data_IF_583607847706
#
_entry.id   IF_583607847706
#
_cell.length_a   1.000
_cell.length_b   1.000
_cell.length_c   1.000
_cell.angle_alpha   90.00
_cell.angle_beta   90.00
_cell.angle_gamma   90.00
#
_symmetry.space_group_name_H-M   'P 1'
#
loop_
_entity.id
_entity.type
_entity.pdbx_description
1 polymer ?
#
# COMPACT_ATOMS: atom_id res chain seq x y z
N UNK A 1 -20.52 -20.48 3.17
CA UNK A 1 -21.56 -22.29 2.30
C UNK A 1 -20.56 -23.18 1.96
N UNK A 2 -19.46 -22.98 1.21
CA UNK A 2 -18.65 -24.56 0.97
C UNK A 2 -18.70 -24.85 2.14
N UNK A 3 -17.59 -24.10 3.17
CA UNK A 3 -17.18 -24.70 4.15
C UNK A 3 -18.43 -24.74 5.69
N UNK A 4 -19.62 -24.55 5.35
CA UNK A 4 -20.86 -24.59 6.09
C UNK A 4 -20.78 -23.61 6.82
N UNK A 5 -20.57 -21.98 6.36
CA UNK A 5 -21.01 -20.76 7.21
C UNK A 5 -22.50 -20.80 6.21
N UNK A 6 -23.02 -19.28 7.47
CA UNK A 6 -24.01 -18.72 6.87
C UNK A 6 -23.67 -16.83 6.46
N UNK A 7 -23.54 -16.97 4.71
CA UNK A 7 -22.66 -15.51 4.51
C UNK A 7 -23.93 -14.34 4.61
N UNK A 8 -23.60 -12.89 5.06
CA UNK A 8 -24.34 -11.74 4.88
C UNK A 8 -23.89 -10.76 4.63
N UNK A 9 -24.10 -10.30 3.61
CA UNK A 9 -23.39 -9.32 2.95
C UNK A 9 -23.73 -7.76 2.95
N UNK A 10 -22.80 -6.88 3.38
CA UNK A 10 -23.69 -5.23 3.61
C UNK A 10 -22.39 -4.90 3.43
N UNK A 11 -22.03 -3.06 2.80
CA UNK A 11 -21.48 -2.18 2.06
C UNK A 11 -21.26 -1.29 3.12
N UNK A 12 -20.04 -0.92 2.92
CA UNK A 12 -19.40 0.38 3.34
C UNK A 12 -18.79 1.39 2.70
N UNK A 13 -19.14 2.82 2.99
CA UNK A 13 -18.80 3.89 1.90
C UNK A 13 -17.25 4.02 1.37
N UNK A 14 -16.97 4.08 0.76
CA UNK A 14 -15.45 4.35 -0.11
C UNK A 14 -15.25 5.38 -0.91
N UNK A 15 -14.37 6.08 -0.65
CA UNK A 15 -13.78 7.39 -1.56
C UNK A 15 -12.25 6.86 -2.30
N UNK A 16 -12.63 7.53 -3.60
CA UNK A 16 -11.69 7.08 -4.46
C UNK A 16 -10.70 8.02 -4.45
N UNK A 17 -9.27 7.98 -4.24
CA UNK A 17 -8.45 9.06 -3.72
C UNK A 17 -8.24 9.64 -5.51
N UNK A 18 -7.83 8.69 -6.32
CA UNK A 18 -7.79 9.40 -7.50
C UNK A 18 -8.88 10.04 -8.32
N UNK A 19 -10.07 10.31 -8.06
CA UNK A 19 -11.26 10.76 -8.36
C UNK A 19 -10.64 12.32 -7.34
N UNK A 20 -10.75 11.93 -6.37
CA UNK A 20 -10.81 13.50 -5.28
C UNK A 20 -9.60 14.27 -5.45
N UNK A 21 -8.25 13.87 -6.24
CA UNK A 21 -7.23 14.43 -6.33
C UNK A 21 -7.33 16.08 -7.06
N UNK A 22 -7.25 17.06 -6.45
CA UNK A 22 -7.02 18.28 -7.20
C UNK A 22 -8.36 19.59 -7.01
N UNK A 23 -9.13 18.45 -5.66
CA UNK A 23 -9.89 19.89 -5.68
C UNK A 23 -10.24 19.52 -4.20
N UNK A 24 -11.21 20.03 -3.19
CA UNK A 24 -11.76 20.26 -1.88
C UNK A 24 -12.14 18.90 -1.59
N UNK A 25 -12.67 17.71 -2.47
CA UNK A 25 -13.05 16.23 -1.94
C UNK A 25 -12.18 15.86 -1.58
N UNK A 26 -10.62 16.12 -1.68
CA UNK A 26 -9.56 14.80 -1.32
C UNK A 26 -9.34 15.20 0.30
N UNK A 27 -10.56 16.61 0.97
CA UNK A 27 -9.93 16.95 2.72
C UNK A 27 -10.63 15.60 3.39
N UNK A 28 -12.01 14.89 2.51
CA UNK A 28 -12.88 14.06 3.23
C UNK A 28 -11.77 12.25 2.69
N UNK A 29 -10.76 12.22 1.95
CA UNK A 29 -9.78 11.00 1.91
C UNK A 29 -9.84 10.01 3.13
N UNK A 30 -8.86 11.15 3.36
CA UNK A 30 -7.99 10.50 5.14
C UNK A 30 -9.06 10.00 6.19
N UNK A 31 -10.40 10.91 6.12
CA UNK A 31 -11.06 10.76 7.26
C UNK A 31 -12.06 9.71 6.82
N UNK A 32 -12.08 9.59 5.46
CA UNK A 32 -12.88 7.89 5.42
C UNK A 32 -12.40 6.54 5.84
N UNK A 33 -10.86 6.37 6.16
CA UNK A 33 -10.62 5.23 6.76
C UNK A 33 -11.76 5.21 8.34
N UNK A 34 -11.55 6.17 9.19
CA UNK A 34 -12.28 5.91 10.64
C UNK A 34 -13.81 5.47 10.09
N UNK A 35 -14.46 6.30 9.13
CA UNK A 35 -15.50 5.78 8.80
C UNK A 35 -16.27 4.32 8.61
N UNK A 36 -14.87 4.17 7.80
CA UNK A 36 -15.03 2.50 7.46
C UNK A 36 -15.12 2.07 8.49
N UNK A 37 -14.10 2.21 9.65
CA UNK A 37 -13.81 0.80 10.47
C UNK A 37 -14.87 1.02 11.89
N UNK A 38 -15.69 2.25 11.72
CA UNK A 38 -16.45 2.69 12.65
C UNK A 38 -17.99 1.96 12.24
N UNK A 39 -18.16 1.84 10.75
CA UNK A 39 -19.12 1.27 10.00
C UNK A 39 -19.07 -0.10 10.05
N UNK A 40 -17.70 -1.42 9.81
CA UNK A 40 -17.54 -2.08 10.11
C UNK A 40 -18.06 -2.84 11.58
N UNK A 41 -16.86 -1.79 12.47
CA UNK A 41 -17.57 -1.86 13.78
C UNK A 41 -19.04 -2.34 14.51
N UNK A 42 -19.61 -1.44 14.00
CA UNK A 42 -21.32 -1.25 14.28
C UNK A 42 -21.84 -2.34 14.00
N UNK A 43 -22.01 -2.59 12.52
CA UNK A 43 -22.15 -3.91 11.73
C UNK A 43 -21.91 -4.96 12.28
N UNK A 44 -20.99 -5.44 12.20
CA UNK A 44 -20.34 -6.40 13.10
C UNK A 44 -21.53 -6.59 14.54
N UNK A 45 -20.79 -5.59 15.64
CA UNK A 45 -21.12 -5.23 17.04
C UNK A 45 -23.02 -5.62 16.65
N UNK A 46 -23.85 -4.63 16.17
CA UNK A 46 -24.79 -4.87 16.26
C UNK A 46 -25.48 -6.44 15.37
N UNK A 47 -24.65 -6.88 15.14
CA UNK A 47 -25.78 -8.28 14.25
C UNK A 47 -24.84 -9.47 14.73
N UNK A 48 -24.26 -9.42 15.96
CA UNK A 48 -23.22 -10.43 16.40
C UNK A 48 -22.83 -10.89 15.35
N UNK A 49 -21.99 -11.03 14.38
CA UNK A 49 -21.17 -11.90 13.63
C UNK A 49 -20.12 -12.56 14.07
N UNK A 50 -19.95 -14.26 14.30
CA UNK A 50 -19.10 -14.95 14.39
C UNK A 50 -17.54 -14.63 13.83
N UNK A 51 -17.78 -14.24 12.75
CA UNK A 51 -16.38 -14.35 11.73
C UNK A 51 -16.87 -13.32 10.59
N UNK A 52 -15.61 -12.55 10.25
CA UNK A 52 -15.37 -11.17 8.89
C UNK A 52 -15.05 -11.51 7.91
N UNK A 53 -15.35 -11.69 6.16
CA UNK A 53 -14.71 -11.43 5.71
C UNK A 53 -14.68 -9.98 5.09
N UNK A 54 -13.70 -9.62 5.00
CA UNK A 54 -13.38 -7.75 4.87
C UNK A 54 -12.75 -7.55 3.29
N UNK A 55 -13.48 -7.20 2.34
CA UNK A 55 -13.40 -7.08 0.67
C UNK A 55 -13.13 -5.65 0.61
N UNK A 56 -12.28 -4.90 0.73
CA UNK A 56 -11.72 -3.43 0.51
C UNK A 56 -10.76 -3.58 -0.91
N UNK A 57 -10.58 -2.82 -1.68
CA UNK A 57 -9.29 -2.17 -2.89
C UNK A 57 -8.85 -1.04 -2.64
N UNK A 58 -9.71 0.05 -2.44
CA UNK A 58 -8.87 1.54 -2.57
C UNK A 58 -8.55 2.29 -1.40
N UNK A 59 -7.34 3.10 -1.67
CA UNK A 59 -6.22 3.51 -0.83
C UNK A 59 -7.10 3.02 0.69
N UNK A 60 -7.63 4.19 0.96
CA UNK A 60 -8.24 4.28 2.83
C UNK A 60 -9.39 3.16 3.23
N UNK A 61 -10.07 2.04 2.33
CA UNK A 61 -10.13 1.21 2.56
C UNK A 61 -9.75 -0.05 3.35
N UNK A 62 -8.68 -0.17 2.78
CA UNK A 62 -7.88 -1.58 3.46
C UNK A 62 -7.44 -1.20 4.78
N UNK A 63 -6.78 -0.25 5.12
CA UNK A 63 -6.23 -0.26 6.30
C UNK A 63 -7.90 0.46 7.29
N UNK A 64 -8.48 1.21 6.91
CA UNK A 64 -10.11 1.42 7.67
C UNK A 64 -10.45 -0.39 8.41
N UNK A 65 -10.98 -0.93 7.45
CA UNK A 65 -10.96 -2.67 7.26
C UNK A 65 -10.21 -2.96 8.22
N UNK A 66 -9.13 -3.04 8.21
CA UNK A 66 -7.96 -3.92 8.96
C UNK A 66 -7.90 -3.10 10.68
N UNK A 67 -8.21 -1.53 11.19
CA UNK A 67 -8.56 -1.12 12.22
C UNK A 67 -9.80 -1.85 12.51
N UNK A 68 -10.87 -2.14 12.21
CA UNK A 68 -11.85 -2.52 12.54
C UNK A 68 -11.46 -3.94 13.05
N UNK A 69 -11.01 -5.20 11.90
CA UNK A 69 -10.54 -6.32 12.22
C UNK A 69 -9.93 -6.20 13.62
N UNK A 70 -8.89 -5.05 13.97
CA UNK A 70 -8.07 -4.85 15.19
C UNK A 70 -8.78 -4.68 16.52
N UNK A 71 -9.81 -3.80 16.03
CA UNK A 71 -10.50 -3.51 17.35
C UNK A 71 -11.78 -4.51 17.39
N UNK A 72 -12.34 -4.82 16.51
CA UNK A 72 -13.62 -6.11 17.23
C UNK A 72 -12.69 -7.34 17.65
N UNK A 73 -11.31 -8.09 17.06
CA UNK A 73 -11.08 -8.75 17.74
C UNK A 73 -11.77 -10.35 17.51
N UNK A 74 -12.62 -10.14 16.21
CA UNK A 74 -13.56 -10.92 15.87
C UNK A 74 -12.58 -12.11 14.18
N UNK A 75 -12.61 -12.88 14.38
CA UNK A 75 -11.86 -14.04 13.49
C UNK A 75 -12.18 -13.38 11.73
N UNK A 76 -11.07 -13.13 11.78
CA UNK A 76 -10.80 -12.01 10.33
C UNK A 76 -10.25 -11.99 9.06
N UNK A 77 -10.49 -12.49 7.53
CA UNK A 77 -10.09 -12.39 6.77
C UNK A 77 -9.83 -11.39 5.77
N UNK A 78 -9.14 -11.25 5.30
CA UNK A 78 -9.23 -9.98 4.50
C UNK A 78 -8.91 -10.56 2.82
N UNK A 79 -9.32 -9.85 2.02
CA UNK A 79 -8.94 -10.19 0.92
C UNK A 79 -9.87 -9.46 -0.46
N UNK A 80 -8.47 -8.37 -0.80
CA UNK A 80 -8.93 -7.28 -2.28
C UNK A 80 -9.33 -7.59 -3.35
N UNK A 81 -9.85 -6.52 -3.91
CA UNK A 81 -10.45 -6.89 -5.12
C UNK A 81 -9.58 -6.82 -6.28
N UNK A 82 -8.15 -6.50 -6.18
CA UNK A 82 -6.92 -6.37 -6.51
C UNK A 82 -6.60 -5.56 -7.34
N UNK A 83 -5.47 -5.42 -7.98
CA UNK A 83 -4.89 -4.10 -8.50
C UNK A 83 -5.61 -4.06 -10.29
N UNK A 84 -5.89 -3.16 -10.66
CA UNK A 84 -5.99 -2.88 -12.02
C UNK A 84 -5.07 -3.41 -13.06
N UNK A 85 -5.04 -3.74 -14.05
CA UNK A 85 -4.02 -4.04 -15.64
C UNK A 85 -3.52 -2.83 -15.53
N UNK A 86 -2.39 -2.50 -15.63
CA UNK A 86 -1.10 -1.37 -16.56
C UNK A 86 -2.51 -1.16 -18.10
N UNK A 87 -2.42 0.43 -18.02
CA UNK A 87 -3.24 0.67 -19.08
C UNK A 87 -1.44 0.67 -20.22
N UNK A 88 -2.24 0.67 -21.70
CA UNK A 88 -1.34 0.62 -22.89
C UNK A 88 -1.16 1.63 -23.61
N UNK A 89 -0.72 2.21 -24.17
CA UNK A 89 -0.77 3.27 -25.03
C UNK A 89 0.89 3.21 -26.39
N UNK A 90 0.59 2.98 -26.83
CA UNK A 90 1.93 3.33 -27.71
C UNK A 90 2.60 2.50 -27.83
N UNK A 91 2.43 1.08 -27.36
CA UNK A 91 3.67 -0.17 -26.88
C UNK A 91 3.63 0.28 -25.54
N UNK A 92 3.88 0.87 -24.85
CA UNK A 92 3.87 1.47 -23.45
C UNK A 92 2.98 1.08 -22.15
N UNK A 93 3.34 0.89 -21.52
CA UNK A 93 2.89 0.33 -20.06
C UNK A 93 2.54 1.89 -19.58
N UNK A 94 1.23 2.45 -18.97
CA UNK A 94 1.14 3.76 -18.46
C UNK A 94 0.03 3.54 -17.53
N UNK A 95 -0.11 4.17 -16.56
CA UNK A 95 -0.90 4.07 -15.44
C UNK A 95 -1.78 5.77 -15.04
N UNK A 96 -2.13 5.61 -14.15
CA UNK A 96 -2.92 7.43 -13.59
C UNK A 96 -2.12 8.42 -13.42
N UNK A 97 -0.83 7.86 -13.20
CA UNK A 97 0.31 8.60 -13.12
C UNK A 97 0.90 9.56 -14.23
N UNK A 98 1.03 8.71 -15.77
CA UNK A 98 1.16 9.09 -16.50
C UNK A 98 0.06 10.31 -17.20
N UNK A 99 -1.19 9.99 -16.83
CA UNK A 99 -1.82 11.70 -17.61
C UNK A 99 -1.96 12.69 -16.27
N UNK A 100 -1.40 12.08 -15.06
CA UNK A 100 -1.25 13.76 -14.41
C UNK A 100 0.25 14.36 -14.73
N UNK A 101 1.14 13.75 -15.14
CA UNK A 101 2.42 14.21 -15.97
C UNK A 101 2.12 14.89 -17.48
N UNK A 102 1.17 14.17 -17.86
CA UNK A 102 0.51 14.63 -19.20
C UNK A 102 -0.15 16.24 -19.32
N UNK A 103 -0.98 16.09 -18.33
CA UNK A 103 -1.86 17.48 -17.49
C UNK A 103 -0.36 19.11 -17.86
N UNK A 104 0.89 18.16 -16.74
CA UNK A 104 1.63 19.25 -16.83
C UNK A 104 2.28 19.52 -18.48
N UNK A 105 2.51 18.63 -18.87
CA UNK A 105 3.52 19.09 -20.03
C UNK A 105 2.11 19.60 -21.32
N UNK A 106 1.22 19.36 -20.94
CA UNK A 106 0.33 20.04 -22.34
C UNK A 106 0.64 21.58 -21.27
N UNK A 107 0.27 22.12 -20.44
CA UNK A 107 0.77 23.14 -19.63
C UNK A 107 1.66 23.99 -19.98
N UNK A 108 3.09 22.84 -19.69
CA UNK A 108 4.25 23.18 -20.50
C UNK A 108 4.48 23.55 -21.65
N UNK A 109 2.78 22.89 -22.80
CA UNK A 109 3.29 23.09 -24.20
C UNK A 109 4.18 22.18 -24.73
N UNK A 110 4.46 20.70 -24.10
CA UNK A 110 5.25 20.27 -24.61
C UNK A 110 4.81 18.22 -25.48
N UNK A 111 3.20 19.08 -25.10
CA UNK A 111 1.96 18.13 -25.07
C UNK A 111 1.05 18.97 -25.86
N UNK A 112 -0.18 18.02 -26.75
CA UNK A 112 -1.05 18.43 -27.42
C UNK A 112 -2.30 18.27 -26.34
N UNK A 113 -3.43 18.68 -26.32
CA UNK A 113 -4.66 18.41 -25.52
C UNK A 113 -4.84 16.96 -25.84
N UNK A 114 -4.69 16.45 -27.88
CA UNK A 114 -5.24 15.28 -28.18
C UNK A 114 -4.23 13.69 -28.16
N UNK A 115 -3.10 14.12 -27.75
CA UNK A 115 -2.37 13.36 -26.84
C UNK A 115 -2.54 12.68 -25.35
N UNK A 116 -2.85 14.09 -24.98
CA UNK A 116 -3.43 13.92 -23.50
C UNK A 116 -4.84 13.13 -23.28
N UNK A 117 -5.52 13.35 -24.19
CA UNK A 117 -6.95 12.74 -24.70
C UNK A 117 -6.39 10.96 -24.34
N UNK A 118 -5.41 11.18 -25.52
CA UNK A 118 -5.09 9.02 -26.28
C UNK A 118 -4.45 8.84 -24.65
N UNK A 119 -3.81 9.89 -23.92
CA UNK A 119 -3.61 8.71 -22.66
C UNK A 119 -4.68 8.63 -21.52
N UNK A 120 -5.72 9.49 -21.64
CA UNK A 120 -6.31 9.65 -20.55
C UNK A 120 -7.50 7.89 -21.06
N UNK A 121 -7.60 7.71 -21.89
CA UNK A 121 -8.61 7.05 -22.66
C UNK A 121 -7.74 5.30 -22.22
N UNK A 122 -6.61 5.49 -22.31
CA UNK A 122 -5.62 4.20 -22.24
C UNK A 122 -5.21 4.28 -20.69
N UNK A 123 -5.36 5.12 -19.80
CA UNK A 123 -4.48 4.43 -18.65
C UNK A 123 -5.11 3.89 -17.60
N UNK A 124 -6.23 3.69 -17.82
CA UNK A 124 -7.47 3.04 -16.50
C UNK A 124 -8.10 2.30 -17.73
N UNK A 125 -7.92 1.11 -17.76
CA UNK A 125 -8.42 -0.07 -18.61
C UNK A 125 -9.77 -1.58 -18.22
N UNK A 126 -9.76 -1.30 -16.81
CA UNK A 126 -10.76 -1.72 -16.35
C UNK A 126 -10.64 -1.32 -14.49
N UNK A 127 -11.39 -2.77 -14.17
CA UNK A 127 -11.54 -2.75 -12.48
C UNK A 127 -10.19 -2.65 -11.96
N UNK A 128 -10.51 -2.57 -10.73
CA UNK A 128 -9.02 -2.65 -9.70
C UNK A 128 -8.79 -1.49 -8.95
N UNK A 129 -8.22 -1.63 -8.44
CA UNK A 129 -6.85 -0.83 -7.36
C UNK A 129 -6.32 0.06 -8.27
N UNK A 130 -5.33 1.10 -8.43
CA UNK A 130 -4.36 1.72 -9.05
C UNK A 130 -3.35 0.65 -9.65
N UNK A 131 -2.87 0.26 -10.75
CA UNK A 131 -1.73 -0.05 -11.31
C UNK A 131 -0.42 -0.31 -10.71
N UNK A 132 -0.13 0.86 -9.84
CA UNK A 132 0.78 0.96 -9.63
C UNK A 132 1.59 0.92 -8.32
N UNK A 133 2.46 1.17 -7.08
CA UNK A 133 3.10 0.50 -6.11
C UNK A 133 2.74 2.16 -5.45
N UNK A 134 0.96 2.16 -5.07
CA UNK A 134 0.26 3.15 -4.50
C UNK A 134 -0.44 2.64 -3.06
N UNK A 135 -1.20 3.73 -1.82
CA UNK A 135 -1.12 3.15 -0.91
C UNK A 135 -2.42 1.90 -0.93
N UNK A 136 -2.92 1.82 -2.41
CA UNK A 136 -3.87 0.74 -2.23
C UNK A 136 -2.84 -0.72 -2.17
N UNK A 137 -2.16 -0.39 -3.01
CA UNK A 137 -1.45 -2.11 -3.27
C UNK A 137 -0.66 -1.99 -2.37
N UNK A 138 0.19 -0.78 -1.99
CA UNK A 138 1.40 -1.05 -0.42
C UNK A 138 0.08 -1.73 0.30
N UNK A 139 -0.83 -1.36 1.13
CA UNK A 139 -1.73 -1.97 2.27
C UNK A 139 -1.89 -3.51 1.96
N UNK A 140 -2.50 -3.52 0.47
CA UNK A 140 -2.80 -5.01 0.02
C UNK A 140 -1.72 -6.50 -0.03
N UNK A 141 -0.20 -5.59 -0.50
CA UNK A 141 0.91 -6.36 -0.16
C UNK A 141 1.03 -6.86 1.65
N UNK A 142 1.22 -5.06 2.11
CA UNK A 142 1.42 -5.25 3.64
C UNK A 142 0.47 -6.07 4.25
N UNK A 143 -0.90 -6.39 3.90
CA UNK A 143 -2.30 -7.44 4.66
C UNK A 143 -1.40 -9.08 4.71
N UNK A 144 -1.09 -9.02 3.19
CA UNK A 144 -0.54 -10.68 2.93
C UNK A 144 1.10 -10.80 4.14
N UNK A 145 1.72 -9.61 4.21
CA UNK A 145 2.74 -9.46 5.00
C UNK A 145 2.61 -9.75 6.31
N UNK A 146 1.58 -8.72 6.98
CA UNK A 146 1.42 -9.21 8.44
C UNK A 146 0.59 -10.06 8.69
N UNK A 147 0.09 -11.26 7.45
CA UNK A 147 -0.52 -12.54 8.19
C UNK A 147 -2.10 -12.15 7.91
N UNK A 148 -3.24 -10.96 7.54
CA UNK A 148 -4.01 -11.03 7.78
C UNK A 148 -4.93 -11.42 6.33
N UNK A 149 -3.72 -11.34 4.87
CA UNK A 149 -4.38 -11.60 3.69
C UNK A 149 -4.01 -12.94 3.32
N UNK A 150 -4.69 -14.04 2.61
CA UNK A 150 -4.24 -15.08 2.09
C UNK A 150 -2.78 -15.02 0.82
N UNK A 151 -2.34 -15.76 0.84
CA UNK A 151 -0.44 -15.70 -0.13
C UNK A 151 -2.02 -14.81 -1.64
N UNK A 152 -1.14 -13.98 -2.47
CA UNK A 152 -1.95 -13.35 -3.43
C UNK A 152 -2.37 -12.48 -3.87
N UNK A 153 -3.11 -12.11 -2.63
CA UNK A 153 -3.96 -11.06 -2.16
C UNK A 153 -3.40 -9.60 -2.56
N UNK A 154 -2.04 -9.39 -2.31
CA UNK A 154 -1.75 -8.21 -3.16
C UNK A 154 -1.52 -7.99 -4.39
N UNK A 155 -1.10 -9.07 -5.41
CA UNK A 155 -0.75 -8.38 -6.65
C UNK A 155 -1.31 -9.81 -7.27
N UNK A 156 -2.63 -10.36 -7.27
CA UNK A 156 -3.06 -10.94 -8.47
C UNK A 156 -4.13 -10.09 -8.41
N UNK A 157 -4.11 -9.51 -10.50
CA UNK A 157 -5.23 -8.65 -10.99
C UNK A 157 -6.21 -8.75 -10.95
N UNK A 158 -7.38 -8.18 -10.61
CA UNK A 158 -8.49 -7.88 -10.18
C UNK A 158 -9.65 -8.88 -11.41
N UNK A 159 -9.25 -8.44 -12.76
CA UNK A 159 -9.47 -9.39 -13.87
C UNK A 159 -9.25 -10.69 -14.00
N UNK A 160 -8.22 -11.52 -12.88
CA UNK A 160 -7.74 -12.46 -13.17
C UNK A 160 -8.75 -13.48 -12.61
N UNK A 161 -9.57 -14.77 -13.24
CA UNK A 161 -9.67 -15.68 -12.98
C UNK A 161 -9.31 -16.25 -11.21
N UNK A 162 -7.98 -16.33 -11.10
CA UNK A 162 -7.46 -16.19 -9.82
C UNK A 162 -7.75 -15.44 -8.58
N UNK A 163 -8.51 -14.21 -8.70
CA UNK A 163 -9.03 -13.07 -7.44
C UNK A 163 -10.57 -14.03 -7.54
N UNK A 164 -11.21 -14.59 -8.44
CA UNK A 164 -12.46 -15.24 -7.48
C UNK A 164 -11.70 -16.60 -7.26
N UNK A 165 -10.77 -17.03 -7.08
CA UNK A 165 -11.07 -18.05 -6.37
C UNK A 165 -10.43 -17.91 -5.14
N UNK A 166 -9.50 -16.88 -5.40
CA UNK A 166 -8.51 -16.78 -3.74
C UNK A 166 -9.81 -16.21 -3.10
N UNK A 167 -11.05 -15.10 -3.41
CA UNK A 167 -12.63 -14.69 -2.84
C UNK A 167 -12.77 -15.81 -2.24
N UNK A 168 -13.41 -16.92 -2.66
CA UNK A 168 -13.67 -18.42 -2.53
C UNK A 168 -12.66 -18.97 -1.07
N UNK A 169 -11.44 -18.64 -1.85
CA UNK A 169 -10.52 -19.48 -0.47
C UNK A 169 -10.51 -18.68 0.58
N UNK A 170 -10.66 -17.11 0.49
CA UNK A 170 -11.16 -16.31 1.88
C UNK A 170 -12.11 -16.78 2.96
N UNK A 171 -13.53 -17.10 1.92
CA UNK A 171 -14.99 -17.44 2.54
C UNK A 171 -14.55 -18.50 3.50
N UNK A 172 -13.33 -19.81 2.93
CA UNK A 172 -13.72 -21.20 3.64
C UNK A 172 -11.88 -20.83 4.60
N UNK A 173 -11.55 -20.07 5.07
CA UNK A 173 -10.30 -19.68 5.93
C UNK A 173 -10.76 -19.27 6.42
N UNK A 174 -12.03 -18.12 6.56
CA UNK A 174 -12.16 -17.46 7.84
C UNK A 174 -12.84 -18.65 8.61
N UNK A 175 -13.81 -19.63 7.92
CA UNK A 175 -14.46 -20.40 8.92
C UNK A 175 -13.99 -21.87 9.38
N UNK A 176 -12.66 -21.93 8.83
CA UNK A 176 -11.29 -22.77 10.00
C UNK A 176 -11.03 -21.54 10.91
N UNK A 177 -10.49 -20.19 10.86
CA UNK A 177 -10.67 -18.98 11.79
C UNK A 177 -11.61 -19.07 12.78
N UNK A 178 -12.52 -19.06 12.72
CA UNK A 178 -13.73 -19.43 13.68
C UNK A 178 -13.63 -20.52 14.48
N UNK A 179 -14.10 -21.62 13.66
CA UNK A 179 -13.34 -23.25 14.13
C UNK A 179 -12.44 -23.12 15.32
N UNK A 180 -11.41 -22.40 15.09
CA UNK A 180 -9.77 -22.58 15.41
C UNK A 180 -9.87 -21.72 16.29
N UNK A 181 -10.76 -20.50 16.57
CA UNK A 181 -10.61 -19.33 17.34
C UNK A 181 -9.18 -18.41 16.74
N UNK A 182 -9.22 -18.41 15.91
CA UNK A 182 -7.81 -17.85 15.22
C UNK A 182 -8.25 -16.17 15.09
N UNK A 183 -8.03 -15.36 15.47
CA UNK A 183 -8.92 -13.74 15.64
C UNK A 183 -7.55 -12.60 14.96
N UNK A 184 -7.86 -11.21 14.83
CA UNK A 184 -6.49 -10.87 14.50
C UNK A 184 -5.82 -10.15 15.18
N UNK A 185 -5.67 -10.27 16.80
CA UNK A 185 -4.99 -9.78 17.89
C UNK A 185 -4.02 -11.20 17.73
N UNK A 186 -4.11 -12.30 17.29
CA UNK A 186 -3.34 -13.11 17.70
C UNK A 186 -2.00 -13.26 16.72
N UNK A 187 -2.51 -12.72 15.31
CA UNK A 187 -2.34 -12.49 14.34
C UNK A 187 -1.06 -11.21 14.57
N UNK A 188 -1.98 -10.10 14.66
CA UNK A 188 -1.32 -8.54 14.84
C UNK A 188 -0.20 -8.49 15.82
N UNK A 189 0.94 -9.53 15.95
CA UNK A 189 2.02 -9.44 16.79
C UNK A 189 2.71 -8.33 15.97
N UNK A 190 3.91 -7.71 17.43
CA UNK A 190 5.08 -7.00 17.07
C UNK A 190 5.60 -7.34 15.72
N UNK A 191 6.25 -8.74 15.88
CA UNK A 191 6.52 -9.49 14.65
C UNK A 191 6.27 -9.34 13.75
N UNK A 192 4.61 -9.62 13.32
CA UNK A 192 4.08 -9.61 12.14
C UNK A 192 4.04 -7.98 11.35
N UNK A 193 4.12 -7.30 12.57
CA UNK A 193 4.35 -5.75 12.04
C UNK A 193 5.87 -5.62 11.15
N UNK A 194 6.84 -5.80 11.97
CA UNK A 194 8.64 -5.84 11.91
C UNK A 194 8.19 -6.75 10.27
N UNK A 195 7.56 -7.73 10.33
CA UNK A 195 7.79 -8.30 9.12
C UNK A 195 7.16 -7.77 7.93
N UNK A 196 5.80 -6.73 8.19
CA UNK A 196 5.15 -5.83 7.37
C UNK A 196 5.98 -4.86 6.96
N UNK A 197 6.58 -4.12 8.24
CA UNK A 197 7.77 -3.37 7.92
C UNK A 197 9.18 -3.69 6.85
N UNK A 198 9.61 -4.72 7.03
CA UNK A 198 10.67 -5.46 6.15
C UNK A 198 10.19 -5.53 4.32
N UNK A 199 8.98 -6.28 4.44
CA UNK A 199 8.17 -6.17 2.97
C UNK A 199 8.29 -4.84 2.43
N UNK A 200 7.72 -3.67 3.49
CA UNK A 200 7.31 -2.24 2.92
C UNK A 200 8.67 -1.79 2.20
N UNK A 201 9.30 -1.72 2.96
CA UNK A 201 11.15 -1.80 2.48
C UNK A 201 11.29 -2.30 1.27
N UNK A 202 11.04 -3.62 1.34
CA UNK A 202 11.58 -4.22 0.42
C UNK A 202 11.14 -4.02 -0.97
N UNK A 203 9.41 -3.38 -1.02
CA UNK A 203 8.72 -3.41 -2.14
C UNK A 203 8.66 -1.64 -2.51
N UNK A 204 9.68 -1.01 -1.58
CA UNK A 204 9.65 0.58 -1.87
C UNK A 204 7.80 1.08 -2.02
N UNK A 205 7.31 0.87 -1.05
CA UNK A 205 5.67 1.09 -0.85
C UNK A 205 5.63 2.52 -0.51
N UNK A 206 4.58 2.91 -0.69
CA UNK A 206 3.67 4.36 -0.31
C UNK A 206 4.45 5.19 0.80
N UNK A 207 4.31 6.37 1.38
CA UNK A 207 4.96 6.99 2.05
C UNK A 207 3.65 6.65 3.31
N UNK A 208 2.18 6.86 2.90
CA UNK A 208 1.04 6.64 3.67
C UNK A 208 0.74 5.36 4.48
N UNK A 209 2.02 4.35 4.29
CA UNK A 209 1.85 3.50 5.17
C UNK A 209 2.72 3.61 6.36
N UNK A 210 3.02 4.90 6.57
CA UNK A 210 3.74 5.19 8.33
C UNK A 210 2.60 6.33 8.53
N UNK A 211 1.31 6.42 8.39
CA UNK A 211 -0.21 6.65 8.83
C UNK A 211 -0.73 5.57 8.83
N UNK A 212 -0.78 4.62 7.76
CA UNK A 212 -1.16 3.42 8.52
C UNK A 212 -1.44 2.37 8.72
N UNK A 213 -0.11 1.60 9.09
CA UNK A 213 0.58 0.70 10.07
C UNK A 213 0.52 1.09 11.63
N UNK A 214 0.81 2.47 11.34
CA UNK A 214 0.60 2.67 12.60
C UNK A 214 -0.79 2.29 13.69
N UNK A 215 -1.89 2.99 12.89
CA UNK A 215 -2.79 3.23 13.26
C UNK A 215 -3.60 2.07 13.41
N UNK A 216 -3.24 0.85 12.43
CA UNK A 216 -3.51 -0.53 12.52
C UNK A 216 -2.83 -0.93 14.10
N UNK A 217 -1.80 -0.68 14.06
CA UNK A 217 -0.83 -1.37 15.30
C UNK A 217 -1.76 -1.17 16.52
N UNK A 218 -1.67 0.14 16.61
CA UNK A 218 -2.80 0.79 17.91
C UNK A 218 -4.03 0.48 18.18
N UNK A 219 -4.79 0.06 16.96
CA UNK A 219 -6.41 -0.85 17.38
C UNK A 219 -5.63 -2.21 17.78
N UNK A 220 -4.50 -2.74 17.33
CA UNK A 220 -4.08 -4.23 17.82
C UNK A 220 -3.66 -4.10 19.07
N UNK A 221 -3.16 -3.12 19.68
CA UNK A 221 -2.67 -2.90 20.99
C UNK A 221 -1.19 -3.13 20.69
N UNK A 222 -0.78 -2.80 19.83
CA UNK A 222 1.17 -3.14 19.45
C UNK A 222 1.41 -1.31 19.27
N UNK A 223 2.31 -1.88 20.29
CA UNK A 223 3.10 -0.15 19.95
C UNK A 223 4.09 -0.18 18.86
N UNK A 224 4.03 0.65 17.77
CA UNK A 224 4.60 0.92 16.75
C UNK A 224 5.21 2.20 16.62
N UNK A 225 6.52 2.51 17.05
CA UNK A 225 6.85 3.84 17.02
C UNK A 225 7.34 4.05 15.39
N UNK A 226 7.36 5.43 15.22
CA UNK A 226 7.99 6.28 13.75
C UNK A 226 9.94 5.62 13.51
N UNK A 227 10.46 5.52 15.07
CA UNK A 227 11.55 5.37 14.58
C UNK A 227 11.66 3.64 14.37
N UNK A 228 11.04 2.83 14.48
CA UNK A 228 11.14 1.52 14.03
C UNK A 228 11.14 1.54 12.85
N UNK A 229 10.25 2.32 11.59
CA UNK A 229 10.57 2.60 10.56
C UNK A 229 12.08 2.63 9.67
N UNK A 230 12.85 3.52 10.61
CA UNK A 230 13.85 3.55 10.42
C UNK A 230 15.45 2.29 10.48
N UNK A 231 14.90 1.34 11.99
CA UNK A 231 15.55 0.53 12.21
C UNK A 231 15.38 -0.94 11.46
N UNK A 232 14.21 -0.71 10.64
CA UNK A 232 14.18 -1.94 9.41
C UNK A 232 14.48 -1.23 8.13
N UNK A 233 14.40 -0.32 7.77
CA UNK A 233 14.94 0.39 6.88
C UNK A 233 16.64 0.08 6.36
N UNK A 234 17.10 0.73 7.84
CA UNK A 234 18.83 0.28 8.11
C UNK A 234 19.42 -0.92 7.23
N UNK A 235 18.31 -2.25 7.60
CA UNK A 235 18.72 -2.98 7.36
C UNK A 235 17.81 -3.95 6.08
N UNK A 236 16.72 -3.52 5.73
CA UNK A 236 15.92 -4.01 5.05
C UNK A 236 16.43 -3.33 3.25
N UNK A 237 17.19 -4.10 2.37
CA UNK A 237 17.27 -3.17 1.22
C UNK A 237 16.19 -3.65 0.40
N UNK A 238 16.02 -2.41 -0.40
CA UNK A 238 14.86 -1.89 -1.41
C UNK A 238 15.23 -3.02 -3.34
N UNK A 239 13.97 -3.78 -3.22
CA UNK A 239 14.44 -5.34 -4.18
C UNK A 239 13.73 -4.56 -5.18
N UNK A 240 12.14 -4.12 -5.30
CA UNK A 240 11.68 -3.96 -6.13
C UNK A 240 11.37 -2.43 -6.58
N UNK A 241 11.31 -1.87 -7.85
CA UNK A 241 11.18 -0.37 -8.19
C UNK A 241 10.23 -0.69 -9.20
N UNK A 242 8.78 -0.22 -8.29
CA UNK A 242 7.62 -0.28 -9.01
C UNK A 242 7.21 0.93 -9.30
N UNK A 243 6.12 1.46 -10.70
CA UNK A 243 5.69 2.98 -10.10
C UNK A 243 5.02 2.94 -9.36
N UNK A 244 5.60 4.57 -8.88
CA UNK A 244 5.89 5.60 -9.80
C UNK A 244 7.65 5.85 -9.63
N UNK A 245 8.32 5.17 -9.05
CA UNK A 245 9.72 5.26 -8.72
C UNK A 245 10.41 4.09 -10.02
N UNK A 246 9.70 2.92 -10.54
CA UNK A 246 10.28 2.73 -11.37
C UNK A 246 9.00 2.09 -12.47
N UNK A 247 9.78 1.14 -13.86
CA UNK A 247 8.93 1.41 -14.68
C UNK A 247 7.67 0.29 -14.50
N UNK A 248 7.94 -0.78 -13.92
CA UNK A 248 7.11 -2.40 -13.70
C UNK A 248 5.51 -1.92 -12.67
N UNK A 249 4.63 -2.60 -12.95
CA UNK A 249 3.20 -2.43 -12.24
C UNK A 249 3.55 -3.72 -11.98
N UNK A 250 2.25 -3.78 -10.82
CA UNK A 250 1.86 -4.90 -9.87
C UNK A 250 1.84 -5.90 -10.53
N UNK A 251 0.81 -5.63 -11.92
CA UNK A 251 1.29 -7.41 -12.84
C UNK A 251 2.15 -7.73 -13.11
N UNK A 252 3.13 -7.05 -13.23
CA UNK A 252 5.05 -7.86 -12.93
C UNK A 252 5.09 -8.46 -11.68
N UNK A 253 4.90 -7.24 -11.06
CA UNK A 253 5.86 -8.21 -9.45
C UNK A 253 4.56 -9.71 -9.39
N UNK A 254 3.18 -9.91 -9.80
CA UNK A 254 2.77 -10.75 -9.68
C UNK A 254 3.23 -12.03 -10.11
N UNK A 255 3.57 -11.84 -11.44
CA UNK A 255 4.16 -12.92 -12.76
C UNK A 255 5.69 -13.04 -12.39
N UNK A 256 6.32 -12.03 -11.20
CA UNK A 256 7.35 -12.50 -10.66
C UNK A 256 7.75 -13.29 -9.04
N UNK A 257 6.75 -13.39 -9.05
CA UNK A 257 6.36 -14.61 -7.95
C UNK A 257 5.61 -13.87 -7.20
N UNK A 258 4.94 -12.38 -6.97
CA UNK A 258 4.47 -12.24 -6.03
C UNK A 258 5.13 -11.17 -4.66
N UNK A 259 4.21 -11.13 -3.51
CA UNK A 259 4.72 -10.69 -2.23
C UNK A 259 5.48 -12.24 -1.40
N UNK A 260 4.98 -13.13 -2.11
CA UNK A 260 5.17 -14.33 -1.40
C UNK A 260 6.58 -14.42 -1.87
N UNK A 261 7.68 -14.50 -3.30
CA UNK A 261 8.57 -14.65 -3.61
C UNK A 261 9.38 -13.49 -2.71
N UNK A 262 9.11 -12.06 -2.58
CA UNK A 262 10.25 -11.41 -1.82
C UNK A 262 10.36 -11.29 -0.24
N UNK A 263 9.23 -12.18 0.34
CA UNK A 263 9.32 -12.47 1.78
C UNK A 263 10.27 -14.19 1.47
N UNK A 264 10.14 -14.64 0.59
CA UNK A 264 11.32 -15.85 0.74
C UNK A 264 12.63 -15.62 0.52
N UNK A 265 13.00 -14.13 -0.35
CA UNK A 265 14.14 -13.79 -0.52
C UNK A 265 14.58 -13.03 1.07
N UNK A 266 13.60 -12.52 1.67
CA UNK A 266 13.82 -11.23 2.80
C UNK A 266 14.10 -12.70 4.24
N UNK A 267 13.38 -14.19 4.26
CA UNK A 267 12.87 -14.81 5.07
C UNK A 267 14.57 -15.57 4.59
N UNK A 268 15.19 -15.87 3.87
CA UNK A 268 16.60 -16.54 3.74
C UNK A 268 17.52 -16.21 3.58
N UNK A 269 17.33 -14.61 3.84
CA UNK A 269 18.41 -14.14 4.02
C UNK A 269 18.59 -13.16 5.70
N UNK A 270 17.86 -13.85 6.81
CA UNK A 270 17.39 -13.12 7.86
C UNK A 270 16.77 -12.00 8.15
N UNK A 271 15.72 -11.43 6.95
CA UNK A 271 14.52 -10.44 7.16
C UNK A 271 13.90 -10.19 7.91
N UNK A 272 13.48 -11.51 8.20
CA UNK A 272 11.76 -11.38 8.46
C UNK A 272 11.68 -12.01 9.98
N UNK A 273 11.14 -11.31 10.81
CA UNK A 273 11.32 -10.96 12.34
C UNK A 273 10.82 -11.91 12.86
N UNK A 274 10.16 -12.97 12.49
CA UNK A 274 10.01 -13.98 12.72
C UNK A 274 8.62 -14.85 11.71
N UNK A 275 9.68 -16.00 11.11
CA UNK A 275 9.13 -16.66 10.55
C UNK A 275 7.74 -17.84 10.75
N UNK A 276 7.81 -17.96 12.13
CA UNK A 276 6.59 -18.68 12.65
C UNK A 276 5.35 -18.18 13.32
N UNK A 277 5.63 -16.45 13.20
CA UNK A 277 4.13 -15.76 13.07
C UNK A 277 3.14 -16.45 12.59
N UNK A 278 2.04 -16.34 13.19
CA UNK A 278 0.77 -16.87 12.58
C UNK A 278 0.22 -16.52 11.91
N UNK A 279 -0.84 -17.12 10.97
CA UNK A 279 -1.79 -16.20 9.76
C UNK A 279 -2.79 -16.41 9.85
N UNK A 280 -3.57 -16.33 9.09
CA UNK A 280 -4.90 -16.02 9.17
C UNK A 280 -5.31 -17.83 8.52
N UNK A 281 -4.15 -18.08 7.58
CA UNK A 281 -4.46 -19.70 7.24
C UNK A 281 -4.95 -20.84 8.25
N UNK A 282 -3.99 -20.45 9.16
CA UNK A 282 -3.76 -20.85 10.21
C UNK A 282 -2.50 -22.21 10.17
N UNK A 283 -1.56 -21.43 9.34
CA UNK A 283 -0.28 -21.63 9.77
C UNK A 283 0.60 -20.48 9.59
N UNK A 284 2.25 -20.91 9.98
CA UNK A 284 3.10 -19.81 10.06
C UNK A 284 3.23 -19.10 8.62
N UNK A 285 4.39 -18.08 8.40
CA UNK A 285 4.56 -17.14 7.73
C UNK A 285 5.41 -18.16 6.97
N UNK A 286 6.29 -18.69 7.17
CA UNK A 286 7.30 -19.98 6.18
C UNK A 286 6.72 -20.54 5.75
N UNK A 287 5.62 -21.13 6.64
CA UNK A 287 4.92 -22.31 5.35
C UNK A 287 4.29 -21.66 4.59
N UNK A 288 3.48 -20.25 4.75
CA UNK A 288 2.62 -19.72 3.67
C UNK A 288 3.48 -19.40 2.39
N UNK A 289 4.93 -18.91 2.78
CA UNK A 289 5.97 -18.43 1.80
C UNK A 289 6.43 -19.88 0.79
N UNK A 290 6.15 -20.90 1.44
CA UNK A 290 5.81 -22.14 0.71
C UNK A 290 7.52 -22.20 -0.30
N UNK A 291 8.89 -21.93 0.20
CA UNK A 291 9.94 -21.73 -0.88
C UNK A 291 9.74 -20.68 -2.50
N UNK A 292 8.84 -19.86 -2.21
CA UNK A 292 8.50 -19.39 -4.03
C UNK A 292 9.42 -18.67 -4.25
N UNK A 293 9.98 -19.06 -5.41
CA UNK A 293 11.50 -18.32 -5.97
C UNK A 293 11.01 -16.84 -6.64
N UNK A 294 11.73 -16.36 -7.03
CA UNK A 294 11.78 -15.17 -7.65
C UNK A 294 12.42 -15.70 -9.69
N UNK A 295 10.89 -15.57 -10.37
CA UNK A 295 10.76 -15.88 -11.42
C UNK A 295 11.35 -14.79 -12.08
N UNK A 296 11.25 -13.51 -12.13
CA UNK A 296 11.91 -12.23 -12.70
C UNK A 296 12.60 -11.38 -12.36
N UNK A 297 14.05 -11.26 -12.33
CA UNK A 297 15.25 -10.87 -11.42
C UNK A 297 14.80 -9.49 -12.17
N UNK A 298 14.58 -9.40 -12.43
CA UNK A 298 14.53 -7.43 -13.71
C UNK A 298 13.36 -7.02 -12.65
N UNK A 299 12.29 -8.03 -12.16
CA UNK A 299 11.03 -6.66 -10.68
C UNK A 299 11.26 -6.81 -9.84
N UNK A 300 12.21 -7.89 -9.21
CA UNK A 300 12.45 -8.65 -8.03
C UNK A 300 13.88 -8.79 -7.68
N UNK A 301 14.58 -7.55 -7.45
CA UNK A 301 16.00 -8.19 -7.17
C UNK A 301 16.41 -9.22 -5.48
N UNK A 302 17.67 -9.75 -5.82
CA UNK A 302 18.13 -10.46 -4.71
C UNK A 302 18.53 -9.47 -3.62
N UNK A 303 18.81 -9.87 -2.69
CA UNK A 303 19.34 -8.74 -1.83
C UNK A 303 21.28 -8.51 -1.65
N UNK A 304 21.52 -9.55 -2.70
CA UNK A 304 22.84 -9.38 -3.13
C UNK A 304 23.13 -8.24 -3.91
N UNK A 305 22.23 -8.23 -4.83
CA UNK A 305 22.58 -7.14 -5.59
C UNK A 305 20.86 -6.50 -6.28
N UNK A 306 20.51 -5.26 -4.82
CA UNK A 306 19.12 -4.80 -4.88
C UNK A 306 19.52 -3.38 -5.07
N UNK A 307 18.24 -2.82 -5.67
CA UNK A 307 18.56 -1.50 -5.85
C UNK A 307 18.99 -0.69 -5.34
N UNK A 308 18.70 -0.17 -3.63
CA UNK A 308 19.13 0.30 -3.05
C UNK A 308 19.35 -0.59 -1.77
N UNK A 309 20.55 -0.17 -0.86
CA UNK A 309 20.94 -1.24 -0.36
C UNK A 309 19.95 -0.48 1.90
N UNK A 310 19.90 0.47 1.51
CA UNK A 310 18.61 1.16 2.52
C UNK A 310 17.24 0.65 2.14
N UNK A 311 16.06 0.93 2.87
CA UNK A 311 14.86 0.56 2.35
C UNK A 311 14.39 1.80 1.98
N UNK A 312 12.96 1.53 1.21
CA UNK A 312 12.28 2.79 0.18
C UNK A 312 11.84 3.98 1.42
N UNK A 313 11.77 3.92 2.62
CA UNK A 313 11.43 5.02 3.34
C UNK A 313 12.48 5.43 4.18
N UNK A 314 12.65 6.85 4.75
CA UNK A 314 13.28 7.31 5.36
C UNK A 314 12.37 8.23 6.51
N UNK A 315 12.41 8.24 8.37
CA UNK A 315 12.36 9.29 8.77
C UNK A 315 13.27 10.04 9.28
N UNK A 316 12.64 11.26 8.94
CA UNK A 316 13.90 12.39 9.29
C UNK A 316 13.53 13.16 10.11
N UNK A 317 14.17 13.92 11.13
CA UNK A 317 13.72 14.50 12.39
C UNK A 317 15.15 15.87 12.22
N UNK A 318 14.26 17.22 12.91
CA UNK A 318 15.23 18.22 13.07
C UNK A 318 14.24 19.29 13.66
N UNK A 319 14.89 20.25 13.39
CA UNK A 319 14.19 21.35 14.27
C UNK A 319 12.74 21.75 13.91
N UNK A 320 12.34 21.48 12.25
CA UNK A 320 10.98 21.69 11.48
C UNK A 320 10.14 20.80 11.83
N UNK A 321 10.64 19.53 12.00
CA UNK A 321 10.23 17.91 12.28
C UNK A 321 10.59 17.50 13.77
N UNK A 322 9.91 18.37 14.40
CA UNK A 322 10.20 17.53 15.89
C UNK A 322 9.78 16.05 16.13
N UNK A 323 8.11 16.10 15.65
CA UNK A 323 7.51 14.61 15.58
C UNK A 323 7.96 13.47 14.69
N UNK A 324 8.82 13.81 13.65
CA UNK A 324 9.41 13.63 12.93
C UNK A 324 8.66 13.52 10.93
N UNK A 325 9.41 13.48 10.12
CA UNK A 325 8.55 13.61 9.05
C UNK A 325 9.32 12.39 8.22
N UNK A 326 8.77 12.20 7.17
CA UNK A 326 8.52 11.12 6.06
C UNK A 326 8.97 11.14 5.14
N UNK A 327 10.06 10.62 3.98
CA UNK A 327 10.33 10.76 2.76
C UNK A 327 10.69 9.16 2.00
N UNK A 328 10.36 9.10 0.62
CA UNK A 328 10.42 8.16 -0.15
C UNK A 328 11.57 8.03 -0.86
N UNK A 329 13.27 7.99 0.59
CA UNK A 329 14.30 8.15 -0.05
C UNK A 329 14.67 7.81 -1.50
N UNK A 330 13.87 6.15 -1.96
CA UNK A 330 14.65 5.66 -2.57
C UNK A 330 13.81 6.18 -4.70
N UNK A 331 12.91 7.36 -4.27
CA UNK A 331 12.29 8.34 -5.28
C UNK A 331 13.42 9.79 -5.42
N UNK A 332 14.14 9.55 -4.26
CA UNK A 332 14.49 10.92 -4.07
C UNK A 332 16.21 10.76 -4.81
N UNK A 333 16.61 12.10 -5.57
CA UNK A 333 17.54 12.18 -6.97
C UNK A 333 18.58 12.38 -6.01
N UNK A 334 19.91 11.43 -6.24
CA UNK A 334 21.07 11.35 -5.91
C UNK A 334 21.70 12.64 -5.42
N UNK A 335 21.80 13.90 -6.02
CA UNK A 335 21.99 15.48 -5.39
C UNK A 335 20.88 16.27 -4.95
N UNK A 336 19.83 15.20 -4.43
CA UNK A 336 18.87 16.00 -3.63
C UNK A 336 18.59 15.38 -2.18
N UNK A 337 19.78 14.38 -1.90
CA UNK A 337 20.14 13.92 -0.54
C UNK A 337 20.52 14.66 0.72
N UNK A 338 21.10 15.60 0.08
CA UNK A 338 21.80 16.44 0.89
C UNK A 338 21.00 18.18 -0.11
N UNK A 339 20.10 18.83 0.32
CA UNK A 339 20.01 19.99 -0.24
C UNK A 339 19.42 21.27 0.59
N UNK A 340 19.87 22.46 0.06
CA UNK A 340 19.86 23.61 1.40
C UNK A 340 19.33 24.67 0.05
N UNK A 341 18.51 25.48 0.62
CA UNK A 341 17.57 26.21 -0.39
C UNK A 341 16.77 27.46 0.15
N UNK A 342 16.80 28.53 0.25
CA UNK A 342 15.62 29.67 -0.11
C UNK A 342 14.04 29.27 0.09
N UNK A 343 13.05 29.13 1.90
CA UNK A 343 12.26 28.90 1.81
C UNK A 343 11.29 29.77 1.29
N UNK A 344 10.56 29.26 0.38
CA UNK A 344 8.93 29.97 -0.03
C UNK A 344 8.17 29.54 0.67
N UNK A 345 7.07 29.80 1.54
CA UNK A 345 6.25 29.54 2.80
C UNK A 345 5.04 29.85 1.59
N UNK A 346 4.10 28.74 1.89
CA UNK A 346 2.44 29.09 1.41
C UNK A 346 1.65 28.14 2.46
N UNK A 347 0.67 29.46 2.54
CA UNK A 347 -0.45 28.16 3.60
C UNK A 347 -1.51 27.59 3.85
N UNK A 348 -1.63 27.08 1.70
CA UNK A 348 -1.67 26.12 0.89
C UNK A 348 -1.72 25.96 -0.12
N UNK A 349 -2.20 24.30 -0.48
CA UNK A 349 -1.86 24.23 -1.68
C UNK A 349 -1.99 24.78 -2.85
N UNK A 350 -3.36 25.64 -2.84
CA UNK A 350 -3.56 26.53 -4.21
C UNK A 350 -2.63 27.58 -4.31
N UNK A 351 -2.41 28.18 -3.34
CA UNK A 351 -1.77 29.34 -3.37
C UNK A 351 0.17 28.69 -4.17
N UNK A 352 0.57 27.31 -3.39
CA UNK A 352 1.50 26.79 -3.27
C UNK A 352 1.82 26.88 -5.27
N UNK A 353 0.29 25.82 -5.50
CA UNK A 353 0.21 25.57 -6.64
C UNK A 353 0.25 27.05 -8.18
N UNK A 354 -0.32 28.33 -7.62
CA UNK A 354 -0.62 29.33 -8.69
C UNK A 354 0.59 29.40 -8.45
N UNK A 355 1.72 29.26 -7.93
CA UNK A 355 2.84 30.37 -7.25
C UNK A 355 4.00 29.43 -8.11
N UNK A 356 3.77 28.35 -8.46
CA UNK A 356 4.92 27.09 -9.25
C UNK A 356 4.07 27.17 -10.97
N UNK A 357 2.91 27.36 -11.32
CA UNK A 357 2.21 27.77 -12.60
C UNK A 357 2.53 28.88 -13.21
N UNK A 358 2.56 29.92 -12.18
CA UNK A 358 2.68 31.28 -12.49
C UNK A 358 4.76 31.62 -12.52
N UNK A 359 5.25 31.04 -12.52
CA UNK A 359 7.08 30.77 -12.30
C UNK A 359 7.29 32.16 -11.37
N UNK A 360 7.43 32.23 -10.15
CA UNK A 360 6.89 32.53 -9.09
C UNK A 360 7.90 31.83 -7.97
N UNK A 361 8.28 30.75 -8.64
CA UNK A 361 9.15 29.89 -8.01
C UNK A 361 10.73 29.83 -8.21
N UNK A 362 11.51 29.98 -7.49
CA UNK A 362 13.05 30.19 -8.20
C UNK A 362 13.90 28.67 -7.90
N UNK A 363 14.02 28.13 -9.20
CA UNK A 363 14.97 27.22 -8.97
C UNK A 363 15.84 26.92 -8.03
N UNK A 364 16.40 25.63 -6.81
CA UNK A 364 16.82 25.83 -5.59
C UNK A 364 16.40 26.10 -4.28
N UNK A 365 15.14 26.92 -4.68
CA UNK A 365 14.16 26.93 -3.48
C UNK A 365 13.67 25.90 -2.69
N UNK A 366 13.40 25.79 -1.71
CA UNK A 366 12.54 24.75 -0.53
C UNK A 366 10.95 25.22 -0.41
N UNK A 367 10.30 24.59 -1.08
CA UNK A 367 8.99 24.76 -1.03
C UNK A 367 8.13 24.45 -0.03
N UNK A 368 7.43 24.94 0.58
CA UNK A 368 7.21 24.54 2.22
C UNK A 368 5.74 24.87 2.03
N UNK A 369 4.74 24.22 2.35
CA UNK A 369 3.11 24.33 2.07
C UNK A 369 2.74 23.51 3.46
N UNK A 370 1.95 24.63 4.65
CA UNK A 370 1.58 24.29 5.84
C UNK A 370 0.22 24.57 6.23
N UNK A 371 -0.04 23.97 6.75
CA UNK A 371 -1.92 24.33 7.16
C UNK A 371 -2.45 22.40 6.39
N UNK A 372 -1.86 21.92 5.76
CA UNK A 372 -2.39 20.77 5.57
C UNK A 372 -2.47 19.41 6.02
N UNK A 373 -2.20 19.22 7.48
CA UNK A 373 -2.33 18.08 8.25
C UNK A 373 -3.70 17.44 8.48
#
# INVERSE_FOLDING_TARGET
RLAGGTPIEFGAIGVCDGIAMGHEGMKYSLASRELIADSVESMAMAHAFDGLVLIPNCDKIIPGMLMAAARLNIPSVLVSGGPMMAGLHRGKEISFTQVMEGVGAVSGGRMTMDELKELEDNACPGCGSCAGMFTANSMNCLTEALGMGLPGNGTIPAVSAARIRLAKQAGMVVMNAVEKGIKPRDIMTEDAFKNALAVDMALGCSTNTVLHVPAIAYEAGVDLNLDSFNQVSARTPHLCSLSPGGMHHIQDLDQAGGVQAVMNELLKNGLIANPDALTVTGKTVKENVGNKEILRPDVIRSVSDPYHKQGGLAVLRGNIAQGGAVVKQSAVAEEALKFSGLAQCFDCEDDATAAILGGKVAKGSVVVIRYEG
#
